data_IF_733728725003
#
_entry.id   IF_733728725003
#
_cell.length_a   1.000
_cell.length_b   1.000
_cell.length_c   1.000
_cell.angle_alpha   90.00
_cell.angle_beta   90.00
_cell.angle_gamma   90.00
#
_symmetry.space_group_name_H-M   'P 1'
#
loop_
_entity.id
_entity.type
_entity.pdbx_description
1 polymer ?
#
# COMPACT_ATOMS: atom_id res chain seq x y z
N UNK A 1 8.33 -11.46 -6.51
CA UNK A 1 7.92 -9.95 -5.25
C UNK A 1 7.40 -9.18 -6.34
N UNK A 2 6.34 -8.66 -5.67
CA UNK A 2 5.93 -7.55 -5.66
C UNK A 2 6.33 -5.85 -5.81
N UNK A 3 6.72 -5.14 -6.47
CA UNK A 3 7.42 -4.08 -6.83
C UNK A 3 6.46 -2.68 -7.07
N UNK A 4 6.28 -1.62 -6.76
CA UNK A 4 6.00 -0.49 -6.98
C UNK A 4 7.23 0.49 -7.59
N UNK A 5 7.00 1.14 -8.37
CA UNK A 5 8.21 2.30 -8.70
C UNK A 5 7.56 3.46 -8.64
N UNK A 6 8.37 4.04 -7.62
CA UNK A 6 8.26 5.71 -7.37
C UNK A 6 8.46 6.26 -8.88
N UNK A 7 7.17 7.38 -8.85
CA UNK A 7 7.24 8.42 -10.00
C UNK A 7 6.57 7.96 -10.86
N UNK A 8 6.15 6.66 -11.11
CA UNK A 8 5.45 5.86 -12.05
C UNK A 8 4.15 5.13 -11.75
N UNK A 9 3.38 4.65 -13.06
CA UNK A 9 2.00 4.02 -12.60
C UNK A 9 2.63 2.60 -12.39
N UNK A 10 3.52 1.81 -12.88
CA UNK A 10 4.22 0.70 -12.72
C UNK A 10 3.78 -0.01 -11.37
N UNK A 11 3.04 -0.70 -11.09
CA UNK A 11 2.90 -1.72 -10.11
C UNK A 11 2.44 -3.21 -9.93
N UNK A 12 3.05 -3.79 -9.76
CA UNK A 12 3.18 -5.66 -10.54
C UNK A 12 4.05 -6.20 -9.38
N UNK A 13 3.90 -7.30 -10.41
CA UNK A 13 4.57 -8.93 -9.84
C UNK A 13 5.87 -8.79 -10.40
N UNK A 14 7.57 -8.96 -10.07
CA UNK A 14 7.83 -9.02 -10.59
C UNK A 14 8.38 -10.64 -11.36
N UNK A 15 8.19 -11.13 -12.67
CA UNK A 15 8.38 -12.28 -12.95
C UNK A 15 9.27 -12.95 -13.57
N UNK A 16 10.33 -12.29 -14.35
CA UNK A 16 11.46 -12.45 -14.80
C UNK A 16 12.80 -11.09 -14.47
N UNK A 17 13.57 -11.49 -14.25
CA UNK A 17 14.94 -10.55 -13.96
C UNK A 17 16.06 -11.16 -15.52
N UNK A 18 16.35 -10.46 -16.26
CA UNK A 18 17.03 -10.43 -17.48
C UNK A 18 18.11 -9.42 -17.27
N UNK A 19 18.71 -9.70 -18.01
CA UNK A 19 20.52 -8.86 -17.46
C UNK A 19 19.93 -7.40 -18.45
N UNK A 20 19.08 -7.10 -18.93
CA UNK A 20 19.33 -5.59 -19.36
C UNK A 20 17.68 -5.00 -19.05
N UNK A 21 16.72 -6.04 -18.53
CA UNK A 21 15.61 -5.63 -18.94
C UNK A 21 15.00 -6.73 -17.54
N UNK A 22 13.96 -6.30 -16.64
CA UNK A 22 13.42 -6.85 -15.64
C UNK A 22 11.61 -6.53 -16.18
N UNK A 23 11.01 -8.10 -16.26
CA UNK A 23 9.73 -8.27 -16.43
C UNK A 23 8.82 -8.14 -15.18
N UNK A 24 7.51 -7.23 -14.85
CA UNK A 24 6.59 -7.01 -14.64
C UNK A 24 5.25 -6.63 -14.75
N UNK A 25 4.40 -7.77 -14.13
CA UNK A 25 3.26 -8.15 -14.37
C UNK A 25 2.53 -7.41 -13.44
N UNK A 26 1.38 -6.30 -14.53
CA UNK A 26 0.76 -5.37 -13.63
C UNK A 26 -0.49 -6.21 -13.47
N UNK A 27 -1.22 -6.17 -12.29
CA UNK A 27 -2.95 -6.37 -11.89
C UNK A 27 -3.35 -7.01 -12.77
N UNK A 28 -3.63 -5.87 -14.26
CA UNK A 28 -4.77 -6.00 -15.14
C UNK A 28 -3.69 -7.54 -16.43
N UNK A 29 -2.42 -8.18 -15.46
CA UNK A 29 -2.23 -8.95 -16.27
C UNK A 29 -1.45 -8.58 -17.64
N UNK A 30 -0.94 -7.04 -17.59
CA UNK A 30 0.05 -6.95 -18.70
C UNK A 30 1.28 -6.98 -18.10
N UNK A 31 1.97 -7.46 -19.51
CA UNK A 31 3.27 -7.30 -18.43
C UNK A 31 4.12 -6.02 -19.22
N UNK A 32 5.17 -5.36 -18.45
CA UNK A 32 6.01 -4.08 -18.95
C UNK A 32 7.43 -4.90 -18.58
N UNK A 33 8.16 -4.39 -19.57
CA UNK A 33 9.50 -4.64 -19.30
C UNK A 33 10.41 -3.35 -19.16
N UNK A 34 11.21 -3.37 -17.90
CA UNK A 34 11.39 -2.25 -17.26
C UNK A 34 12.67 -2.25 -17.68
N UNK A 35 13.58 -1.49 -18.29
CA UNK A 35 15.35 -1.45 -18.50
C UNK A 35 15.69 -1.43 -16.93
N UNK A 36 16.65 -2.41 -16.73
CA UNK A 36 17.42 -2.28 -15.37
C UNK A 36 18.08 -1.08 -15.13
N UNK A 37 18.81 -0.11 -16.38
CA UNK A 37 19.01 0.76 -16.00
C UNK A 37 18.02 1.88 -15.29
N UNK A 38 17.12 1.87 -15.19
CA UNK A 38 16.28 2.86 -15.15
C UNK A 38 15.56 2.09 -13.25
N UNK A 39 15.86 1.01 -13.18
CA UNK A 39 15.57 1.01 -11.84
C UNK A 39 16.75 1.48 -11.07
N UNK A 40 17.98 1.79 -11.44
CA UNK A 40 19.00 2.45 -10.55
C UNK A 40 18.86 3.62 -10.22
N UNK A 41 17.78 4.25 -10.73
CA UNK A 41 17.92 5.86 -10.56
C UNK A 41 16.06 6.34 -10.10
N UNK A 42 15.43 5.31 -10.09
CA UNK A 42 14.52 5.58 -9.22
C UNK A 42 14.50 4.82 -7.82
N UNK A 43 13.29 5.53 -6.59
CA UNK A 43 12.88 4.52 -5.70
C UNK A 43 12.00 3.11 -5.80
N UNK A 44 12.75 2.47 -5.79
CA UNK A 44 11.90 1.08 -5.68
C UNK A 44 11.23 0.67 -4.08
N UNK A 45 9.79 0.18 -4.31
CA UNK A 45 9.30 -0.16 -3.53
C UNK A 45 9.43 -1.83 -3.00
N UNK A 46 9.89 -2.28 -2.32
CA UNK A 46 9.25 -3.70 -2.58
C UNK A 46 8.13 -4.04 -1.04
N UNK A 47 7.10 -4.43 -2.05
CA UNK A 47 5.40 -4.57 -0.78
C UNK A 47 5.71 -6.18 -0.84
N UNK A 48 6.62 -7.01 -1.11
CA UNK A 48 6.21 -7.81 -0.92
C UNK A 48 6.96 -8.41 0.72
N UNK A 49 8.18 -7.49 0.90
CA UNK A 49 8.45 -7.38 2.18
C UNK A 49 8.04 -6.14 3.16
N UNK A 50 6.60 -5.63 3.20
CA UNK A 50 6.19 -5.23 3.88
C UNK A 50 5.34 -6.26 5.20
N UNK A 51 5.62 -5.28 6.54
CA UNK A 51 5.91 -6.48 7.97
C UNK A 51 3.93 -6.03 8.15
N UNK A 52 3.07 -4.92 7.58
CA UNK A 52 2.26 -4.56 8.40
C UNK A 52 1.48 -3.74 7.16
N UNK A 53 -0.02 -4.01 6.85
CA UNK A 53 -0.84 -2.92 5.84
C UNK A 53 -1.38 -2.25 6.62
N UNK A 54 -0.89 -1.05 6.03
CA UNK A 54 -1.70 0.03 6.46
C UNK A 54 -3.45 0.31 6.02
N UNK A 55 -4.34 0.19 6.96
CA UNK A 55 -5.41 0.47 6.66
C UNK A 55 -5.52 2.22 6.81
N UNK A 56 -6.21 3.04 5.91
CA UNK A 56 -6.68 4.82 6.24
C UNK A 56 -7.98 4.34 5.31
N UNK A 57 -8.71 5.51 6.43
CA UNK A 57 -10.18 5.69 6.47
C UNK A 57 -10.72 6.53 7.27
N UNK A 58 -11.26 7.62 5.91
CA UNK A 58 -11.70 8.81 6.08
C UNK A 58 -12.99 8.97 7.01
N UNK A 59 -13.69 8.91 7.80
CA UNK A 59 -14.98 8.77 8.40
C UNK A 59 -15.66 10.46 8.46
N UNK A 60 -16.65 9.94 7.55
CA UNK A 60 -17.74 11.01 7.34
C UNK A 60 -18.87 11.30 7.91
N UNK A 61 -19.15 12.58 8.85
CA UNK A 61 -19.85 12.65 9.93
C UNK A 61 -20.85 14.05 9.13
N UNK A 62 -21.98 13.78 10.00
CA UNK A 62 -23.08 15.06 9.77
C UNK A 62 -22.35 16.01 10.74
N UNK A 63 -22.57 17.34 10.42
CA UNK A 63 -22.85 18.41 10.86
C UNK A 63 -23.43 18.41 12.56
N UNK A 64 -24.66 17.91 12.34
CA UNK A 64 -25.75 17.97 13.49
C UNK A 64 -24.79 16.73 14.63
N UNK A 65 -24.16 16.16 14.31
CA UNK A 65 -23.46 14.80 14.95
C UNK A 65 -22.12 15.38 15.72
N UNK A 66 -22.04 16.54 15.81
CA UNK A 66 -20.55 17.20 16.12
C UNK A 66 -20.82 17.05 17.92
N UNK A 67 -22.04 17.00 18.98
CA UNK A 67 -21.26 16.72 19.81
C UNK A 67 -21.45 15.24 20.24
N UNK A 68 -21.31 14.59 19.37
CA UNK A 68 -21.20 12.53 19.49
C UNK A 68 -19.83 12.53 19.14
N UNK A 69 -19.10 13.29 18.44
CA UNK A 69 -17.58 12.99 17.84
C UNK A 69 -16.73 12.48 18.83
N UNK A 70 -16.81 12.80 20.27
CA UNK A 70 -15.83 12.54 20.81
C UNK A 70 -16.40 11.02 21.86
N UNK A 71 -17.17 10.89 21.14
CA UNK A 71 -17.53 9.31 22.11
C UNK A 71 -17.75 8.26 20.75
N UNK A 72 -17.86 8.91 19.87
CA UNK A 72 -17.54 7.44 18.73
C UNK A 72 -15.89 7.89 18.48
N UNK A 73 -15.07 8.48 18.31
CA UNK A 73 -13.57 9.00 18.68
C UNK A 73 -13.27 7.45 20.08
N UNK A 74 -13.94 7.93 21.10
CA UNK A 74 -13.35 7.08 21.91
C UNK A 74 -14.01 5.28 21.44
N UNK A 75 -14.87 5.07 21.39
CA UNK A 75 -15.26 3.41 21.21
C UNK A 75 -14.67 3.22 20.17
N UNK A 76 -14.29 3.63 18.81
CA UNK A 76 -13.25 3.66 17.97
C UNK A 76 -12.12 3.13 18.19
N UNK A 77 -11.64 3.65 18.85
CA UNK A 77 -9.96 3.75 19.69
C UNK A 77 -10.13 2.79 20.17
N UNK A 78 -11.27 2.07 21.34
CA UNK A 78 -11.35 0.96 22.14
C UNK A 78 -11.51 -0.09 20.94
N UNK A 79 -12.44 0.33 20.45
CA UNK A 79 -12.35 -1.13 19.14
C UNK A 79 -11.41 -1.48 18.86
N UNK A 80 -10.21 -0.74 17.99
CA UNK A 80 -9.16 -1.19 17.08
C UNK A 80 -8.00 -1.69 18.54
N UNK A 81 -8.02 -1.05 19.23
CA UNK A 81 -7.19 -1.80 20.75
C UNK A 81 -7.72 -2.82 20.94
N UNK A 82 -9.02 -3.31 20.47
CA UNK A 82 -9.18 -4.52 21.29
C UNK A 82 -9.41 -6.09 20.16
N UNK A 83 -9.11 -5.54 18.33
CA UNK A 83 -8.81 -5.78 17.24
C UNK A 83 -7.70 -6.97 17.28
N UNK A 84 -7.82 -8.20 17.46
CA UNK A 84 -6.47 -9.20 17.62
C UNK A 84 -5.43 -9.36 16.35
N UNK A 85 -6.67 -8.57 15.19
CA UNK A 85 -5.53 -8.69 13.96
C UNK A 85 -4.91 -6.90 13.41
N UNK A 86 -5.34 -6.58 14.77
CA UNK A 86 -4.69 -4.97 14.49
C UNK A 86 -3.45 -5.00 15.22
N UNK A 87 -2.24 -5.01 14.38
CA UNK A 87 -0.65 -4.42 14.98
C UNK A 87 -0.96 -2.88 15.68
N UNK A 88 -0.20 -2.68 16.70
CA UNK A 88 -0.36 -1.14 16.85
C UNK A 88 1.27 -0.10 17.01
N UNK A 89 2.08 -0.94 16.02
CA UNK A 89 3.76 -0.63 16.19
C UNK A 89 3.96 -0.18 14.56
#
# INVERSE_FOLDING_TARGET
>A
DWVSLDGTSIDGWVQDVGSFYTKVVQWDKRPIYVPNYKLMSMNVQNNSRMTHRRIKYDLNLRLRDIPNIPQIVRDMQEMINEHEDIDHI
#
